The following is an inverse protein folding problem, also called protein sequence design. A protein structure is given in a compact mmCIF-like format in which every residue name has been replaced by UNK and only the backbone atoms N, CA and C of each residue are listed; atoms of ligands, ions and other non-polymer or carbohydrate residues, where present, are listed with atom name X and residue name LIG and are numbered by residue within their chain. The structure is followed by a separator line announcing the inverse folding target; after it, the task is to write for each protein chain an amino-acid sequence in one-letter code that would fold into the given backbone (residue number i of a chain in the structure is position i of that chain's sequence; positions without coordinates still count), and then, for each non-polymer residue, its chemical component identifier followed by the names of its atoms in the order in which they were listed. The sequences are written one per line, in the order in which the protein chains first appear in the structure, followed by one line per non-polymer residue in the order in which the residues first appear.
data_IF_188074416511
#
_entry.id   IF_188074416511
#
_cell.length_a   1.000
_cell.length_b   1.000
_cell.length_c   1.000
_cell.angle_alpha   90.00
_cell.angle_beta   90.00
_cell.angle_gamma   90.00
#
_symmetry.space_group_name_H-M   'P 1'
#
loop_
_entity.id
_entity.type
_entity.pdbx_description
1 polymer ?
#
# COMPACT_ATOMS: atom_id res chain seq x y z
N UNK A 1 -1.35 -4.33 10.14
CA UNK A 1 0.14 -5.13 10.91
C UNK A 1 0.77 -4.56 11.52
N UNK A 2 1.59 -4.54 12.82
CA UNK A 2 2.45 -3.31 13.29
C UNK A 2 3.47 -4.28 13.48
N UNK A 3 3.78 -5.54 12.70
CA UNK A 3 5.36 -6.20 13.02
C UNK A 3 4.70 -7.42 14.05
N UNK A 4 5.85 -8.05 14.00
CA UNK A 4 5.52 -9.33 15.20
C UNK A 4 6.78 -9.64 15.94
N UNK A 5 6.41 -9.28 17.25
CA UNK A 5 7.01 -8.99 18.60
C UNK A 5 7.91 -10.11 19.41
N UNK A 6 6.76 -11.53 18.84
CA UNK A 6 6.86 -12.85 19.46
C UNK A 6 8.25 -13.87 18.65
N UNK A 7 8.83 -13.16 17.46
CA UNK A 7 9.54 -14.46 17.22
C UNK A 7 8.48 -15.64 15.92
N UNK A 8 7.17 -15.38 16.16
CA UNK A 8 6.73 -16.06 15.39
C UNK A 8 6.24 -16.14 13.50
N UNK A 9 6.06 -14.54 13.34
CA UNK A 9 6.87 -14.81 11.72
C UNK A 9 7.80 -14.72 11.37
N UNK A 10 8.42 -15.77 10.60
CA UNK A 10 10.02 -16.18 9.50
C UNK A 10 9.32 -14.85 8.58
N UNK A 11 10.12 -13.82 9.26
CA UNK A 11 10.75 -12.44 8.50
C UNK A 11 11.61 -12.50 7.89
N UNK A 12 12.22 -11.79 6.17
CA UNK A 12 13.56 -11.88 6.10
C UNK A 12 14.29 -11.55 6.65
N UNK A 13 14.68 -10.83 7.57
CA UNK A 13 15.96 -10.90 8.44
C UNK A 13 16.27 -12.10 9.04
N UNK A 14 14.98 -13.30 9.49
CA UNK A 14 15.54 -14.33 10.23
C UNK A 14 15.68 -15.64 8.89
N UNK A 15 15.51 -15.68 8.04
CA UNK A 15 15.74 -16.24 6.87
C UNK A 15 16.84 -15.59 5.74
N UNK A 16 16.45 -15.84 4.71
CA UNK A 16 16.85 -15.01 3.47
C UNK A 16 18.14 -14.02 4.07
N UNK A 17 17.77 -12.69 4.44
CA UNK A 17 18.83 -12.14 5.15
C UNK A 17 20.11 -11.99 5.79
N UNK A 18 19.85 -13.37 6.95
CA UNK A 18 20.20 -14.15 7.57
C UNK A 18 21.91 -14.75 7.00
N UNK A 19 20.82 -15.72 6.50
CA UNK A 19 21.82 -16.80 5.27
C UNK A 19 22.42 -15.80 4.69
N UNK A 20 22.35 -14.84 3.62
CA UNK A 20 22.97 -14.09 2.94
C UNK A 20 24.11 -13.08 3.96
N UNK A 21 24.12 -13.05 5.13
CA UNK A 21 24.88 -11.80 5.95
C UNK A 21 26.00 -12.79 6.50
N UNK A 22 25.31 -14.51 6.76
CA UNK A 22 26.54 -15.66 6.98
C UNK A 22 27.20 -16.15 6.40
N UNK A 23 26.86 -15.97 5.19
CA UNK A 23 27.40 -16.39 3.87
C UNK A 23 28.57 -14.77 2.97
N UNK A 24 28.62 -14.29 3.93
CA UNK A 24 29.35 -12.49 3.70
C UNK A 24 28.70 -11.57 3.06
N UNK A 25 27.93 -11.65 2.64
CA UNK A 25 27.06 -10.17 2.08
C UNK A 25 27.08 -8.93 3.42
N UNK A 26 26.73 -8.00 2.99
CA UNK A 26 27.06 -6.87 4.07
C UNK A 26 25.62 -5.94 3.85
N UNK A 27 24.67 -5.82 4.51
CA UNK A 27 23.34 -5.08 4.64
C UNK A 27 24.14 -3.64 5.26
N UNK A 28 23.51 -2.48 4.48
CA UNK A 28 24.38 -1.04 4.79
C UNK A 28 23.27 -0.15 5.31
N UNK A 29 22.51 -0.66 6.43
CA UNK A 29 21.10 0.14 7.04
C UNK A 29 21.06 1.57 6.68
N UNK A 30 19.71 2.17 6.58
CA UNK A 30 19.69 3.59 6.63
C UNK A 30 20.66 4.27 5.55
N UNK A 31 20.43 3.43 4.38
CA UNK A 31 21.28 3.81 2.63
C UNK A 31 20.18 3.57 2.05
N UNK A 32 19.13 4.92 1.42
CA UNK A 32 18.51 5.12 0.16
C UNK A 32 19.56 5.49 -1.12
N UNK A 33 19.70 4.50 -2.06
CA UNK A 33 20.00 4.92 -3.16
C UNK A 33 18.99 5.78 -3.74
N UNK A 34 19.42 6.97 -4.61
CA UNK A 34 18.85 8.09 -5.30
C UNK A 34 19.25 7.97 -6.71
N UNK A 35 20.15 7.11 -7.52
CA UNK A 35 20.47 7.00 -8.73
C UNK A 35 21.58 5.97 -9.21
N UNK A 36 21.77 6.15 -10.69
CA UNK A 36 22.01 4.90 -10.91
C UNK A 36 23.20 5.01 -12.19
N UNK A 37 24.25 4.34 -12.91
CA UNK A 37 24.47 4.86 -14.36
C UNK A 37 25.27 3.77 -14.19
N UNK A 38 25.64 3.14 -16.17
CA UNK A 38 26.93 2.20 -16.14
C UNK A 38 27.78 3.49 -16.81
N UNK A 39 29.06 3.20 -16.41
CA UNK A 39 30.30 4.07 -16.55
C UNK A 39 30.56 3.55 -18.05
N UNK A 40 32.07 3.90 -18.69
CA UNK A 40 32.34 3.90 -19.80
C UNK A 40 33.20 2.24 -19.72
N UNK A 41 33.75 1.62 -19.16
CA UNK A 41 34.33 0.92 -18.46
C UNK A 41 33.01 -0.66 -18.15
N UNK A 42 31.73 -0.29 -18.35
CA UNK A 42 30.49 -1.45 -18.18
C UNK A 42 30.26 -1.46 -16.69
N UNK A 43 30.95 -0.87 -15.69
CA UNK A 43 30.25 -0.83 -14.06
C UNK A 43 29.27 0.03 -13.76
N UNK A 44 28.57 -0.47 -13.31
CA UNK A 44 27.59 0.66 -12.43
C UNK A 44 28.19 1.68 -11.23
N UNK A 45 27.80 3.11 -11.29
CA UNK A 45 27.92 3.78 -10.31
C UNK A 45 26.58 4.08 -9.43
N UNK A 46 26.85 3.24 -8.40
CA UNK A 46 25.06 4.00 -6.86
C UNK A 46 25.86 5.05 -6.50
N UNK A 47 24.83 6.16 -6.69
CA UNK A 47 24.78 7.18 -5.57
C UNK A 47 23.65 6.86 -4.82
N UNK A 48 24.07 7.41 -3.31
CA UNK A 48 23.38 6.79 -2.52
C UNK A 48 23.09 7.86 -1.30
N UNK A 49 22.21 8.39 -0.10
CA UNK A 49 22.22 8.93 0.40
C UNK A 49 22.04 8.21 1.80
N UNK A 50 22.54 9.13 3.08
CA UNK A 50 21.50 8.81 4.40
C UNK A 50 20.05 8.52 4.55
N UNK A 51 19.29 7.45 4.62
CA UNK A 51 18.22 7.80 5.02
C UNK A 51 17.84 8.65 6.28
N UNK A 52 15.98 9.65 5.92
CA UNK A 52 15.52 10.19 7.00
C UNK A 52 16.40 11.62 7.06
N UNK A 53 17.52 11.84 6.47
CA UNK A 53 17.91 13.02 6.80
C UNK A 53 18.14 14.36 5.56
N UNK A 54 17.30 15.06 5.82
CA UNK A 54 17.04 16.63 5.38
C UNK A 54 18.15 17.76 4.74
N UNK A 55 18.75 17.58 5.97
CA UNK A 55 20.09 18.67 5.95
C UNK A 55 21.54 17.33 5.55
N UNK A 56 22.24 17.95 5.11
CA UNK A 56 23.51 17.06 5.61
C UNK A 56 23.41 16.15 4.89
N UNK A 57 22.89 15.81 3.78
CA UNK A 57 22.37 14.10 3.37
C UNK A 57 23.48 12.83 3.41
N UNK A 58 24.93 13.16 3.54
CA UNK A 58 26.05 12.33 3.57
C UNK A 58 25.34 11.10 2.24
N UNK A 59 26.23 11.96 1.21
CA UNK A 59 26.90 11.40 -0.21
C UNK A 59 27.22 10.27 0.01
N UNK A 60 26.91 8.97 -0.91
CA UNK A 60 27.69 7.86 -1.05
C UNK A 60 27.88 7.36 -2.11
N UNK A 61 28.37 6.93 -2.73
CA UNK A 61 29.14 6.22 -3.96
C UNK A 61 29.54 5.16 -3.79
N UNK A 62 28.87 4.29 -4.48
CA UNK A 62 29.18 2.68 -4.72
C UNK A 62 29.75 2.50 -5.88
N UNK A 63 30.61 1.41 -6.36
CA UNK A 63 30.60 0.80 -7.83
C UNK A 63 30.57 -0.48 -7.85
N UNK A 64 29.70 -1.07 -8.75
CA UNK A 64 29.85 -2.59 -8.55
C UNK A 64 29.30 -3.02 -10.16
N UNK A 65 30.12 -4.21 -10.63
CA UNK A 65 30.05 -5.16 -11.43
C UNK A 65 28.64 -5.22 -11.63
N UNK A 66 27.78 -5.95 -10.81
CA UNK A 66 26.63 -5.93 -11.10
C UNK A 66 25.39 -4.87 -10.39
N UNK A 67 24.52 -5.22 -10.85
CA UNK A 67 23.32 -4.40 -10.12
C UNK A 67 22.36 -5.01 -10.23
N UNK A 68 21.49 -5.62 -9.13
CA UNK A 68 20.25 -5.48 -9.27
C UNK A 68 19.22 -4.96 -8.05
N UNK A 69 17.95 -4.49 -8.52
CA UNK A 69 17.02 -3.45 -8.19
C UNK A 69 16.25 -4.39 -7.76
N UNK A 70 16.38 -4.21 -6.26
CA UNK A 70 14.93 -4.86 -5.52
C UNK A 70 14.26 -3.97 -4.62
N UNK A 71 14.01 -2.89 -4.81
CA UNK A 71 13.06 -1.63 -3.81
C UNK A 71 11.99 -1.91 -4.05
N UNK A 72 11.11 -3.07 -4.41
CA UNK A 72 10.16 -3.05 -4.71
C UNK A 72 9.28 -2.56 -5.45
N UNK A 73 8.23 -2.92 -5.97
CA UNK A 73 7.54 -2.56 -7.18
C UNK A 73 7.36 -1.13 -7.57
N UNK A 74 7.02 -0.01 -6.53
CA UNK A 74 7.18 1.17 -6.34
C UNK A 74 8.48 1.96 -6.40
N UNK A 75 9.30 1.60 -5.60
CA UNK A 75 11.04 2.30 -5.81
C UNK A 75 11.49 1.50 -7.06
N UNK A 76 11.93 0.48 -7.21
CA UNK A 76 12.25 0.40 -8.18
C UNK A 76 11.53 0.74 -9.61
N UNK A 77 10.64 0.46 -9.76
CA UNK A 77 10.05 1.65 -10.74
C UNK A 77 10.34 3.12 -11.03
N UNK A 78 9.97 3.86 -9.65
CA UNK A 78 10.27 5.31 -9.40
C UNK A 78 12.27 5.43 -9.92
N UNK A 79 12.88 4.81 -8.96
CA UNK A 79 14.08 5.01 -9.68
C UNK A 79 14.47 4.88 -11.15
N UNK A 80 13.98 3.82 -11.76
CA UNK A 80 13.97 3.18 -13.54
C UNK A 80 13.21 4.73 -14.05
N UNK A 81 12.72 5.21 -13.63
CA UNK A 81 11.88 5.70 -14.44
C UNK A 81 12.60 7.68 -14.22
N UNK A 82 13.27 7.20 -12.99
CA UNK A 82 14.09 8.98 -13.07
C UNK A 82 15.17 8.57 -13.73
N UNK A 83 15.98 7.46 -13.79
CA UNK A 83 17.48 7.53 -14.71
C UNK A 83 17.33 7.92 -16.24
N UNK A 84 15.87 7.06 -16.48
CA UNK A 84 15.02 6.88 -18.14
C UNK A 84 15.10 8.81 -18.32
N UNK A 85 14.80 9.36 -17.49
CA UNK A 85 14.07 11.02 -17.62
C UNK A 85 15.24 11.56 -17.31
N UNK A 86 16.74 11.21 -17.01
CA UNK A 86 17.97 11.97 -16.89
C UNK A 86 18.16 11.67 -17.72
N UNK A 87 18.10 10.77 -18.79
CA UNK A 87 19.06 9.84 -19.63
C UNK A 87 20.37 9.20 -19.40
N UNK A 88 20.39 8.63 -18.51
CA UNK A 88 21.11 7.44 -17.88
C UNK A 88 21.17 6.28 -18.04
N UNK A 89 19.92 5.97 -19.04
CA UNK A 89 19.08 4.40 -19.63
C UNK A 89 18.71 4.51 -20.81
N UNK A 90 19.61 5.05 -21.75
CA UNK A 90 19.20 5.14 -22.93
C UNK A 90 18.32 4.14 -23.48
N UNK A 91 18.84 2.62 -23.23
CA UNK A 91 18.60 1.19 -23.67
C UNK A 91 17.18 0.86 -22.87
N UNK A 92 16.88 1.56 -22.09
CA UNK A 92 15.60 1.18 -21.04
C UNK A 92 14.17 1.06 -22.56
N UNK A 93 13.45 0.07 -21.97
CA UNK A 93 12.55 0.23 -23.01
C UNK A 93 11.54 0.75 -22.68
N UNK A 94 10.40 1.13 -23.79
CA UNK A 94 9.29 1.97 -23.11
C UNK A 94 8.24 1.42 -22.76
N UNK A 95 7.94 0.09 -22.73
CA UNK A 95 7.57 -0.57 -22.10
C UNK A 95 7.64 -0.58 -20.27
N UNK A 96 8.19 0.35 -19.53
CA UNK A 96 8.73 0.74 -18.53
C UNK A 96 7.07 0.89 -17.51
N UNK A 97 6.49 0.62 -16.18
CA UNK A 97 5.73 0.73 -16.12
C UNK A 97 4.14 0.21 -16.70
N UNK A 98 4.31 -0.39 -18.00
CA UNK A 98 2.84 -1.34 -18.20
C UNK A 98 2.85 -2.37 -17.20
N UNK A 99 1.72 -3.12 -17.25
CA UNK A 99 1.27 -4.12 -16.40
C UNK A 99 1.62 -3.90 -15.08
N UNK A 100 1.51 -2.49 -14.32
CA UNK A 100 1.49 -2.92 -12.81
C UNK A 100 0.56 -2.94 -12.50
N UNK A 101 0.13 -3.72 -11.24
CA UNK A 101 -0.60 -4.14 -10.78
C UNK A 101 -1.18 -3.70 -9.34
N UNK A 102 -2.17 -3.38 -8.64
CA UNK A 102 -2.50 -3.06 -7.39
C UNK A 102 -2.99 -4.14 -6.51
N UNK A 103 -2.84 -5.06 -6.81
CA UNK A 103 -3.61 -6.93 -6.17
C UNK A 103 -5.48 -5.80 -5.99
N UNK A 104 -5.67 -5.51 -6.85
CA UNK A 104 -6.87 -5.31 -6.96
C UNK A 104 -7.90 -5.13 -4.96
N UNK A 105 -7.43 -4.45 -4.28
CA UNK A 105 -7.88 -4.88 -2.57
C UNK A 105 -8.67 -3.39 -2.39
N UNK A 106 -9.41 -3.49 -1.29
CA UNK A 106 -10.46 -2.51 -0.73
C UNK A 106 -10.09 -3.13 0.70
N UNK A 107 -9.71 -1.95 1.42
CA UNK A 107 -9.94 -2.20 2.72
C UNK A 107 -11.43 -1.70 3.30
N UNK A 108 -12.33 -2.33 4.05
CA UNK A 108 -13.26 -2.08 4.67
C UNK A 108 -13.10 -2.39 6.06
N UNK A 109 -14.00 -1.63 6.78
CA UNK A 109 -13.86 -1.85 8.29
C UNK A 109 -15.35 -2.17 8.74
N UNK A 110 -15.64 -2.53 10.09
CA UNK A 110 -16.48 -2.36 10.90
C UNK A 110 -16.12 -2.56 12.31
N UNK A 111 -16.70 -1.51 12.84
CA UNK A 111 -17.06 -0.58 13.98
C UNK A 111 -17.76 -0.49 15.12
N UNK A 112 -17.62 -0.60 16.94
CA UNK A 112 -18.55 -0.77 17.50
C UNK A 112 -18.11 1.24 17.68
N UNK A 113 -18.76 1.70 18.17
CA UNK A 113 -18.78 3.09 18.56
C UNK A 113 -18.03 3.18 19.94
N UNK A 114 -18.05 2.03 21.23
CA UNK A 114 -17.46 1.81 22.32
C UNK A 114 -16.67 0.14 22.09
N UNK A 115 -15.78 0.01 23.01
CA UNK A 115 -15.33 -1.77 23.35
C UNK A 115 -16.08 -1.73 23.80
N UNK A 116 -16.79 -3.00 23.82
CA UNK A 116 -17.61 -4.50 24.30
C UNK A 116 -16.44 -5.00 25.51
N UNK A 117 -16.74 -5.25 26.70
CA UNK A 117 -16.13 -5.92 27.56
C UNK A 117 -16.03 -7.45 27.30
N UNK A 118 -16.98 -7.69 26.65
CA UNK A 118 -17.74 -8.77 26.19
C UNK A 118 -17.29 -9.42 24.71
N UNK A 119 -15.89 -8.88 24.45
CA UNK A 119 -16.22 -8.85 22.78
C UNK A 119 -14.43 -8.13 22.57
N UNK A 120 -13.36 -9.00 22.93
CA UNK A 120 -12.32 -8.96 22.58
C UNK A 120 -11.41 -8.91 20.84
N UNK A 121 -11.74 -8.01 20.54
CA UNK A 121 -11.11 -8.11 18.99
C UNK A 121 -9.58 -7.96 18.83
N UNK A 122 -8.69 -7.93 19.56
CA UNK A 122 -7.32 -7.51 19.38
C UNK A 122 -7.13 -8.60 19.70
N UNK A 123 -7.56 -9.90 20.47
CA UNK A 123 -6.28 -11.26 20.35
C UNK A 123 -6.91 -11.67 19.61
N UNK A 124 -5.77 -12.75 19.19
CA UNK A 124 -5.65 -13.97 18.15
C UNK A 124 -4.87 -13.77 16.79
N UNK A 125 -5.41 -14.70 15.76
CA UNK A 125 -3.80 -14.36 14.61
C UNK A 125 -4.49 -12.84 13.65
N UNK A 126 -4.09 -11.98 13.64
CA UNK A 126 -4.14 -11.07 12.81
C UNK A 126 -5.05 -11.39 11.66
N UNK A 127 -4.79 -12.55 10.40
CA UNK A 127 -5.70 -12.83 9.19
C UNK A 127 -5.63 -14.26 10.07
N UNK A 128 -6.69 -15.28 10.00
CA UNK A 128 -6.71 -16.15 10.07
C UNK A 128 -7.99 -17.07 9.08
N UNK A 129 -8.71 -16.68 8.56
CA UNK A 129 -9.67 -17.43 7.98
C UNK A 129 -9.83 -16.86 6.40
N UNK A 130 -10.74 -17.35 5.93
CA UNK A 130 -11.50 -16.19 4.29
C UNK A 130 -12.55 -17.13 3.79
N UNK A 131 -13.10 -16.22 3.33
CA UNK A 131 -14.60 -17.10 2.76
C UNK A 131 -14.43 -16.05 1.17
N UNK A 132 -14.97 -16.75 0.50
CA UNK A 132 -15.21 -16.81 -1.16
C UNK A 132 -16.68 -16.40 -1.21
N UNK A 133 -17.14 -15.25 -1.21
CA UNK A 133 -18.82 -14.85 -1.65
C UNK A 133 -18.82 -15.03 -3.26
N UNK A 134 -17.76 -15.11 -3.34
CA UNK A 134 -17.72 -15.03 -5.48
C UNK A 134 -17.19 -15.76 -5.77
N UNK A 135 -16.71 -16.22 -6.99
CA UNK A 135 -15.20 -17.19 -7.69
C UNK A 135 -14.45 -16.26 -7.69
N UNK A 136 -14.56 -15.08 -8.46
CA UNK A 136 -13.60 -13.85 -8.26
C UNK A 136 -13.14 -13.14 -6.74
N UNK A 137 -13.97 -13.18 -5.66
CA UNK A 137 -13.75 -12.23 -4.26
C UNK A 137 -13.48 -13.10 -3.35
N UNK A 138 -12.15 -12.57 -2.90
CA UNK A 138 -11.75 -13.52 -1.21
C UNK A 138 -11.63 -12.22 -0.15
N UNK A 139 -12.03 -12.68 1.08
CA UNK A 139 -12.61 -11.93 2.27
C UNK A 139 -12.24 -12.54 3.35
N UNK A 140 -10.69 -11.35 3.98
CA UNK A 140 -10.14 -11.93 4.68
C UNK A 140 -10.68 -10.96 6.10
N UNK A 141 -10.88 -11.30 7.84
CA UNK A 141 -11.12 -10.62 8.73
C UNK A 141 -9.58 -10.36 9.23
N UNK A 142 -9.18 -9.20 9.44
CA UNK A 142 -8.10 -8.38 9.94
C UNK A 142 -8.01 -7.67 10.97
N UNK A 143 -7.73 -8.51 12.21
CA UNK A 143 -7.45 -7.66 13.47
C UNK A 143 -6.36 -7.13 13.89
N UNK A 144 -6.30 -6.18 14.60
CA UNK A 144 -5.60 -5.13 14.88
C UNK A 144 -5.14 -5.39 16.64
N UNK A 145 -3.78 -5.66 16.85
CA UNK A 145 -3.38 -5.24 18.41
C UNK A 145 -3.56 -4.19 19.20
N UNK A 146 -3.96 -4.52 20.74
CA UNK A 146 -4.18 -3.10 21.28
C UNK A 146 -3.45 -1.88 21.09
N UNK A 147 -3.92 -0.85 20.98
CA UNK A 147 -2.65 0.57 20.96
C UNK A 147 -2.82 0.86 19.25
N UNK A 148 -2.84 -0.30 18.23
CA UNK A 148 -3.15 0.64 16.53
C UNK A 148 -3.87 1.22 16.28
N UNK A 149 -4.18 2.30 17.30
CA UNK A 149 -4.84 3.32 17.33
C UNK A 149 -5.00 4.31 15.62
N UNK A 150 -3.67 4.57 15.25
CA UNK A 150 -3.28 5.41 13.94
C UNK A 150 -3.99 5.16 12.97
N UNK A 151 -3.97 3.92 13.07
CA UNK A 151 -4.30 3.10 11.90
C UNK A 151 -6.17 3.81 11.55
N UNK A 152 -7.10 4.26 12.65
CA UNK A 152 -8.06 4.50 12.57
C UNK A 152 -8.38 6.31 11.66
N UNK A 153 -6.54 6.52 11.78
CA UNK A 153 -6.38 8.03 10.76
C UNK A 153 -6.69 7.91 9.31
N UNK A 154 -6.38 6.86 8.81
CA UNK A 154 -6.60 6.00 7.13
C UNK A 154 -8.06 6.05 6.84
N UNK A 155 -8.81 6.30 7.86
CA UNK A 155 -10.73 5.63 7.67
C UNK A 155 -11.09 6.71 7.36
N UNK A 156 -12.22 6.37 6.31
CA UNK A 156 -12.72 7.15 5.32
C UNK A 156 -14.22 6.93 5.36
N UNK A 157 -15.19 7.45 5.46
CA UNK A 157 -16.49 6.93 5.09
C UNK A 157 -16.77 5.79 3.82
N UNK A 158 -17.45 4.88 4.10
CA UNK A 158 -18.15 4.06 3.41
C UNK A 158 -18.39 5.49 1.95
N UNK A 159 -18.06 4.70 0.68
CA UNK A 159 -18.91 5.27 -0.20
C UNK A 159 -19.38 4.16 -1.03
N UNK A 160 -21.08 4.51 -1.36
CA UNK A 160 -21.33 3.17 -1.98
C UNK A 160 -22.21 3.93 -3.29
N UNK A 161 -22.05 3.08 -4.81
CA UNK A 161 -22.37 3.69 -5.80
C UNK A 161 -23.45 1.92 -6.70
N UNK A 162 -23.89 2.27 -7.81
CA UNK A 162 -24.81 1.27 -8.54
C UNK A 162 -23.69 0.57 -9.13
N UNK A 163 -22.05 0.92 -9.28
CA UNK A 163 -21.60 0.55 -10.68
C UNK A 163 -19.93 0.50 -10.02
N UNK A 164 -19.33 -0.21 -11.15
CA UNK A 164 -17.77 -0.73 -10.54
C UNK A 164 -16.68 1.22 -10.67
N UNK A 165 -17.33 2.01 -11.29
CA UNK A 165 -17.11 3.31 -11.22
C UNK A 165 -17.24 4.10 -10.06
N UNK A 166 -18.32 3.76 -9.04
CA UNK A 166 -18.77 4.04 -8.18
C UNK A 166 -20.23 4.88 -8.82
N UNK A 167 -20.58 6.34 -8.00
CA UNK A 167 -21.88 7.15 -8.52
C UNK A 167 -21.14 8.65 -9.34
N UNK A 168 -21.78 8.76 -10.05
CA UNK A 168 -21.75 10.04 -10.86
C UNK A 168 -21.69 11.22 -9.28
N UNK A 169 -22.13 11.15 -8.50
CA UNK A 169 -21.58 11.98 -6.98
C UNK A 169 -20.46 12.38 -6.93
N UNK A 170 -19.28 13.03 -7.03
CA UNK A 170 -17.99 13.39 -6.65
C UNK A 170 -17.96 12.74 -5.03
N UNK A 171 -17.14 12.03 -4.78
CA UNK A 171 -16.66 11.79 -3.45
C UNK A 171 -16.95 12.81 -2.12
N UNK A 172 -16.38 14.15 -2.53
CA UNK A 172 -16.32 15.11 -1.52
C UNK A 172 -18.04 15.57 -1.30
N UNK A 173 -18.51 15.39 -2.23
CA UNK A 173 -20.16 15.91 -2.28
C UNK A 173 -20.86 14.63 -1.50
N UNK A 174 -20.08 13.37 -1.46
CA UNK A 174 -20.85 12.60 -0.76
C UNK A 174 -20.72 12.46 0.75
N UNK A 175 -19.46 12.87 1.24
CA UNK A 175 -18.54 13.28 2.10
C UNK A 175 -19.40 14.08 3.05
N UNK A 176 -19.97 15.33 2.66
CA UNK A 176 -20.52 16.38 2.93
C UNK A 176 -22.04 16.12 3.04
N UNK A 177 -22.60 15.37 2.20
CA UNK A 177 -24.01 14.89 2.40
C UNK A 177 -24.01 14.14 3.77
N UNK A 178 -22.89 12.94 4.21
CA UNK A 178 -23.26 12.07 5.27
C UNK A 178 -22.86 12.83 6.32
N UNK A 179 -21.71 13.39 6.31
CA UNK A 179 -21.63 14.79 7.28
C UNK A 179 -23.03 15.70 7.98
N UNK A 180 -23.24 15.75 6.76
CA UNK A 180 -25.00 16.87 7.25
C UNK A 180 -26.04 16.05 7.66
N UNK A 181 -26.19 14.19 6.87
CA UNK A 181 -26.92 13.89 7.55
C UNK A 181 -27.12 12.96 9.02
N UNK A 182 -25.42 12.90 9.50
CA UNK A 182 -24.88 12.48 11.02
C UNK A 182 -23.68 12.72 11.12
N UNK A 183 -23.92 14.24 11.46
CA UNK A 183 -22.57 15.03 11.91
C UNK A 183 -21.91 14.17 13.03
N UNK A 184 -22.65 13.84 14.52
CA UNK A 184 -22.29 13.32 15.49
C UNK A 184 -21.51 12.12 15.20
N UNK A 185 -22.03 11.20 14.77
CA UNK A 185 -21.57 10.21 14.10
C UNK A 185 -20.27 10.15 13.29
N UNK A 186 -19.94 11.12 12.50
CA UNK A 186 -19.10 11.85 11.59
C UNK A 186 -18.00 11.82 12.59
N UNK A 187 -18.06 13.30 13.52
CA UNK A 187 -17.37 13.57 14.65
C UNK A 187 -16.59 12.41 15.29
N UNK A 188 -17.39 11.32 15.68
CA UNK A 188 -17.26 10.43 16.29
C UNK A 188 -16.00 9.39 16.09
N UNK A 189 -15.98 9.32 14.26
CA UNK A 189 -15.27 8.44 13.68
C UNK A 189 -13.43 9.36 13.61
N UNK A 190 -13.67 10.51 13.78
CA UNK A 190 -12.35 11.48 14.22
C UNK A 190 -11.42 10.85 15.37
N UNK A 191 -12.42 10.21 15.89
CA UNK A 191 -11.99 9.51 17.23
C UNK A 191 -11.56 8.60 17.36
N UNK A 192 -9.92 8.38 17.11
CA UNK A 192 -9.48 6.98 16.54
C UNK A 192 -8.80 6.50 18.47
N UNK A 193 -9.53 6.88 19.19
CA UNK A 193 -8.92 6.27 20.68
C UNK A 193 -9.17 4.93 20.83
N UNK A 194 -8.76 3.71 20.96
CA UNK A 194 -9.09 2.47 21.18
C UNK A 194 -10.00 1.77 20.46
N UNK A 195 -9.70 2.65 18.64
CA UNK A 195 -9.93 2.19 17.96
C UNK A 195 -9.71 0.36 17.52
N UNK A 196 -8.36 -0.02 17.91
CA UNK A 196 -8.18 -1.27 17.18
C UNK A 196 -8.90 -2.51 18.28
N UNK A 197 -9.14 -1.44 19.28
CA UNK A 197 -9.94 -2.62 20.15
C UNK A 197 -11.92 -3.08 19.83
N UNK A 198 -12.38 -1.68 18.88
CA UNK A 198 -13.72 -1.89 18.95
C UNK A 198 -13.87 -1.86 17.29
N UNK A 199 -13.08 -2.15 16.42
CA UNK A 199 -13.25 -2.12 14.88
C UNK A 199 -12.57 -3.60 13.94
N UNK A 200 -12.82 -4.09 13.21
CA UNK A 200 -12.65 -5.44 12.95
C UNK A 200 -12.26 -4.86 11.23
N UNK A 201 -11.19 -5.37 10.75
CA UNK A 201 -11.50 -4.69 9.27
C UNK A 201 -11.63 -6.08 8.78
N UNK A 202 -12.45 -6.16 7.37
CA UNK A 202 -12.54 -6.98 6.27
C UNK A 202 -11.51 -6.28 4.99
N UNK A 203 -10.36 -7.14 4.91
CA UNK A 203 -9.16 -7.18 3.51
C UNK A 203 -10.35 -7.53 2.04
N UNK A 204 -10.75 -7.25 1.57
CA UNK A 204 -11.56 -7.63 0.54
C UNK A 204 -10.59 -7.66 -0.67
N UNK A 205 -9.86 -8.66 -1.54
CA UNK A 205 -9.24 -8.83 -2.50
C UNK A 205 -10.18 -9.36 -3.70
N UNK A 206 -9.70 -9.12 -5.00
CA UNK A 206 -10.82 -9.39 -6.17
C UNK A 206 -9.30 -10.01 -7.57
N UNK A 207 -9.20 -10.84 -7.81
CA UNK A 207 -8.07 -11.50 -8.36
C UNK A 207 -8.79 -10.98 -10.50
N UNK A 208 -8.83 -9.92 -10.75
CA UNK A 208 -9.29 -9.41 -11.87
C UNK A 208 -8.03 -9.03 -12.24
N UNK A 209 -8.34 -9.34 -13.70
CA UNK A 209 -7.16 -9.35 -14.78
C UNK A 209 -7.11 -7.67 -15.31
N UNK A 210 -6.89 -6.67 -14.16
CA UNK A 210 -6.20 -5.63 -14.51
C UNK A 210 -5.16 -5.47 -14.95
N UNK A 211 -4.83 -4.07 -14.62
CA UNK A 211 -3.42 -3.02 -14.67
C UNK A 211 -3.69 -1.82 -14.72
N UNK A 212 -2.80 -1.02 -14.06
CA UNK A 212 -2.50 0.22 -14.38
C UNK A 212 -1.16 0.32 -15.12
N UNK A 213 -1.00 1.33 -15.93
CA UNK A 213 0.43 1.82 -16.53
C UNK A 213 0.86 3.12 -15.52
N UNK A 214 1.66 3.35 -15.10
CA UNK A 214 2.95 3.88 -14.37
C UNK A 214 4.00 4.82 -15.60
N UNK A 215 3.88 6.25 -15.61
CA UNK A 215 4.72 6.54 -15.80
C UNK A 215 5.23 7.87 -15.60
N UNK A 216 6.06 8.77 -16.52
CA UNK A 216 6.65 10.15 -15.77
C UNK A 216 5.81 11.72 -17.10
N UNK A 217 5.52 12.29 -16.41
CA UNK A 217 4.65 14.01 -16.97
C UNK A 217 5.74 14.74 -16.89
N UNK A 218 5.93 15.45 -17.46
CA UNK A 218 6.52 16.79 -17.32
C UNK A 218 6.10 17.58 -16.72
N UNK A 219 6.03 18.03 -15.57
CA UNK A 219 5.52 19.08 -14.70
C UNK A 219 5.74 20.61 -14.66
N UNK A 220 5.76 21.63 -14.19
CA UNK A 220 6.06 22.94 -14.45
C UNK A 220 7.39 23.09 -13.70
N UNK A 221 7.98 23.65 -14.13
CA UNK A 221 9.78 23.95 -14.24
C UNK A 221 10.81 22.81 -14.02
N UNK A 222 10.65 22.14 -15.35
CA UNK A 222 11.31 21.03 -15.67
C UNK A 222 10.86 19.96 -14.55
N UNK A 223 10.37 20.34 -13.58
CA UNK A 223 10.54 18.71 -12.82
C UNK A 223 8.91 17.83 -12.85
N UNK A 224 9.95 16.34 -13.45
CA UNK A 224 8.64 15.18 -13.44
C UNK A 224 7.69 14.37 -12.67
N UNK A 225 6.83 14.56 -12.96
CA UNK A 225 6.06 13.74 -11.96
C UNK A 225 5.32 12.59 -12.07
N UNK A 226 5.82 11.28 -11.30
CA UNK A 226 5.51 10.11 -11.39
C UNK A 226 3.49 10.11 -11.13
N UNK A 227 2.66 9.18 -12.30
CA UNK A 227 1.61 9.52 -12.44
C UNK A 227 1.27 7.81 -12.62
N UNK A 228 0.03 7.24 -12.81
CA UNK A 228 -0.46 6.81 -13.42
C UNK A 228 -1.96 6.70 -14.42
N UNK A 229 -2.49 5.85 -15.01
CA UNK A 229 -3.14 5.36 -16.06
C UNK A 229 -3.89 4.45 -16.14
N UNK A 230 -5.44 3.85 -16.01
CA UNK A 230 -5.56 2.98 -16.71
C UNK A 230 -4.48 2.00 -17.32
N UNK A 231 -4.46 0.75 -17.28
CA UNK A 231 -3.84 -0.08 -18.51
C UNK A 231 -4.75 -1.18 -18.88
N UNK A 232 -4.42 -2.14 -19.04
CA UNK A 232 -4.37 -3.25 -19.87
C UNK A 232 -5.87 -4.15 -18.63
N UNK A 233 -7.13 -4.63 -19.30
CA UNK A 233 -8.17 -5.00 -19.17
C UNK A 233 -9.05 -4.20 -18.16
N UNK A 234 -10.26 -4.48 -17.78
CA UNK A 234 -11.38 -3.24 -16.97
C UNK A 234 -10.35 -2.59 -16.07
N UNK A 235 -11.33 -1.53 -15.65
CA UNK A 235 -10.69 -0.48 -14.38
C UNK A 235 -10.26 -1.23 -13.02
N UNK A 236 -9.42 -1.16 -12.52
CA UNK A 236 -9.41 -1.42 -11.18
C UNK A 236 -10.75 -1.03 -10.28
N UNK A 237 -11.16 -1.51 -10.03
CA UNK A 237 -12.27 -1.54 -8.71
C UNK A 237 -11.91 -0.48 -8.10
N UNK A 238 -12.81 0.80 -8.00
CA UNK A 238 -12.54 1.58 -7.29
C UNK A 238 -13.09 1.46 -5.49
N UNK A 239 -14.30 0.55 -5.54
CA UNK A 239 -14.93 0.34 -4.47
C UNK A 239 -15.18 -1.31 -5.17
N UNK A 240 -15.86 -2.13 -3.86
CA UNK A 240 -16.30 -3.64 -4.19
C UNK A 240 -17.33 -3.75 -3.31
N UNK A 241 -18.36 -3.78 -4.56
CA UNK A 241 -20.03 -4.04 -3.42
C UNK A 241 -19.96 -5.02 -2.72
N UNK A 242 -19.64 -6.27 -2.89
CA UNK A 242 -19.87 -7.42 -2.50
C UNK A 242 -18.96 -7.02 -0.80
N UNK A 243 -17.92 -6.39 -0.46
CA UNK A 243 -17.42 -6.07 0.66
C UNK A 243 -17.74 -5.17 1.27
N UNK A 244 -18.46 -4.06 0.86
CA UNK A 244 -19.55 -3.58 1.52
C UNK A 244 -20.75 -4.30 1.95
N UNK A 245 -21.47 -5.40 1.39
CA UNK A 245 -22.52 -6.08 2.18
C UNK A 245 -22.29 -6.98 3.04
N UNK A 246 -20.69 -7.66 3.17
CA UNK A 246 -20.51 -8.48 3.83
C UNK A 246 -20.09 -7.64 5.41
N UNK A 247 -19.79 -6.78 5.17
CA UNK A 247 -18.73 -5.56 6.59
C UNK A 247 -20.53 -5.07 6.65
N UNK A 248 -21.69 -5.73 6.75
CA UNK A 248 -22.67 -5.12 7.63
C UNK A 248 -23.83 -3.67 7.07
N UNK A 249 -23.36 -3.31 5.85
CA UNK A 249 -24.24 -2.58 4.74
C UNK A 249 -24.80 -1.53 5.36
N UNK A 250 -24.57 -0.93 6.63
CA UNK A 250 -25.22 0.33 6.92
C UNK A 250 -24.55 1.30 7.10
N UNK A 251 -24.06 2.53 6.44
CA UNK A 251 -23.26 3.75 6.78
C UNK A 251 -22.89 4.11 8.07
N UNK A 252 -24.05 3.95 8.97
CA UNK A 252 -24.29 4.05 10.39
C UNK A 252 -22.82 3.45 11.21
N UNK A 253 -22.20 2.17 11.11
CA UNK A 253 -21.49 1.28 11.43
C UNK A 253 -20.51 0.94 10.76
N UNK A 254 -19.74 1.28 9.70
CA UNK A 254 -18.76 0.95 8.80
C UNK A 254 -18.12 1.79 8.03
N UNK A 255 -16.83 1.92 7.78
CA UNK A 255 -15.90 2.88 7.29
C UNK A 255 -14.80 2.01 6.56
N UNK A 256 -14.46 2.89 5.84
CA UNK A 256 -13.70 2.53 4.11
C UNK A 256 -12.48 3.45 3.90
N UNK A 257 -10.99 2.35 4.08
CA UNK A 257 -9.88 2.95 3.78
C UNK A 257 -10.14 2.67 2.31
N UNK A 258 -9.48 4.08 1.82
CA UNK A 258 -8.49 3.96 0.26
C UNK A 258 -7.81 3.17 0.23
N UNK A 259 -7.27 2.04 -0.77
CA UNK A 259 -6.05 1.25 -0.96
C UNK A 259 -5.19 2.15 -0.39
N UNK A 260 -4.29 2.09 0.61
CA UNK A 260 -2.84 2.92 0.29
C UNK A 260 -1.85 2.23 -0.81
N UNK A 261 -1.52 3.14 -1.69
CA UNK A 261 -0.24 2.89 -2.69
C UNK A 261 1.12 2.13 -2.04
N UNK A 262 1.71 1.06 -1.98
CA UNK A 262 2.35 0.57 -1.82
C UNK A 262 2.74 -0.01 -0.79
N UNK A 263 1.75 -0.91 -0.11
CA UNK A 263 2.29 -1.80 1.51
C UNK A 263 2.05 -3.08 0.86
N UNK A 264 2.77 -3.83 -0.49
CA UNK A 264 2.32 -5.11 -0.88
C UNK A 264 3.61 -6.13 -0.55
N UNK A 265 4.01 -6.45 0.76
CA UNK A 265 5.08 -7.32 1.04
C UNK A 265 4.21 -8.92 0.49
N UNK A 266 4.69 -9.09 -0.76
CA UNK A 266 4.22 -10.46 -1.53
C UNK A 266 5.70 -11.92 -0.77
N UNK A 267 4.59 -12.14 0.36
CA UNK A 267 4.95 -13.91 1.09
C UNK A 267 4.66 -14.63 0.12
N UNK A 268 5.42 -15.20 -1.04
CA UNK A 268 5.26 -16.29 -1.96
C UNK A 268 4.74 -17.61 -0.98
N UNK A 269 4.48 -18.02 -0.89
CA UNK A 269 4.27 -19.54 -0.98
C UNK A 269 5.00 -20.65 -2.04
#
# INVERSE_FOLDING_TARGET
MTGCRHGAKNTLVKNYLGLAESAGAQVIPMTTVTGFEQLADGTWQVRAVRTGRWVRRQKKTFTATYLVLAAGTWGTQRLLFKMRDKGKLPKLSDRLGVLTRTNSESIVGAGKLEVSPDLDLTHGVAITSSIHPTPDTHIEPVRYGKGSNAMGLLQTLMTDGPGPEGTDVPRWRQLIQNVRKDPRGTLRLLNVHRWSERTLIALVMQHLDNSITTFTKRGMFGRRRYSSKQGHGEPNPTWIPIGNKVTGGSPRRSTASPAAPGASCSTSR
#
